data_IF_287958415821
#
_entry.id   IF_287958415821
#
_cell.length_a   1.000
_cell.length_b   1.000
_cell.length_c   1.000
_cell.angle_alpha   90.00
_cell.angle_beta   90.00
_cell.angle_gamma   90.00
#
_symmetry.space_group_name_H-M   'P 1'
#
loop_
_entity.id
_entity.type
_entity.pdbx_description
1 polymer ?
#
# COMPACT_ATOMS: atom_id res chain seq x y z
N UNK A 1 17.02 -9.36 -15.77
CA UNK A 1 16.17 -8.49 -15.97
C UNK A 1 15.73 -8.06 -14.39
N UNK A 2 16.73 -7.03 -13.86
CA UNK A 2 16.15 -7.00 -12.74
C UNK A 2 15.88 -5.65 -11.90
N UNK A 3 14.28 -6.39 -12.25
CA UNK A 3 13.19 -5.47 -11.88
C UNK A 3 12.83 -5.90 -10.32
N UNK A 4 13.43 -5.51 -8.96
CA UNK A 4 12.64 -5.54 -8.17
C UNK A 4 11.15 -4.88 -8.33
N UNK A 5 10.48 -5.81 -8.08
CA UNK A 5 8.96 -5.15 -7.89
C UNK A 5 8.17 -4.73 -6.89
N UNK A 6 8.70 -3.48 -6.03
CA UNK A 6 8.07 -2.84 -5.07
C UNK A 6 6.71 -2.05 -4.76
N UNK A 7 6.13 -1.96 -3.70
CA UNK A 7 4.97 -1.47 -3.82
C UNK A 7 5.22 0.04 -2.98
N UNK A 8 4.59 0.89 -4.13
CA UNK A 8 5.70 2.30 -3.73
C UNK A 8 4.19 3.11 -3.40
N UNK A 9 4.58 4.08 -2.05
CA UNK A 9 3.34 4.81 -1.73
C UNK A 9 2.79 6.07 -2.92
N UNK A 10 1.57 6.65 -3.02
CA UNK A 10 1.26 7.42 -4.08
C UNK A 10 1.01 6.42 -5.25
N UNK A 11 1.23 5.20 -5.40
CA UNK A 11 0.79 4.49 -6.59
C UNK A 11 -0.94 4.07 -6.28
N UNK A 12 -1.91 3.85 -7.17
CA UNK A 12 -3.16 3.61 -7.00
C UNK A 12 -3.11 1.99 -7.32
N UNK A 13 -3.39 0.96 -6.66
CA UNK A 13 -3.92 -0.67 -6.63
C UNK A 13 -5.07 -0.85 -6.36
N UNK A 14 -5.31 -1.89 -7.04
CA UNK A 14 -6.33 -3.13 -6.61
C UNK A 14 -6.25 -4.02 -6.03
N UNK A 15 -6.72 -4.26 -5.03
CA UNK A 15 -6.48 -5.04 -3.95
C UNK A 15 -7.34 -6.21 -3.91
N UNK A 16 -7.33 -7.76 -3.81
CA UNK A 16 -8.23 -8.59 -3.60
C UNK A 16 -7.16 -9.40 -2.04
N UNK A 17 -8.47 -9.49 -0.74
CA UNK A 17 -8.17 -9.08 0.09
C UNK A 17 -8.88 -10.40 0.69
N UNK A 18 -9.49 -11.31 0.15
CA UNK A 18 -10.61 -12.72 -0.08
C UNK A 18 -11.76 -12.51 0.56
N UNK A 19 -12.33 -11.31 0.40
CA UNK A 19 -13.39 -10.73 0.40
C UNK A 19 -14.11 -11.14 -1.36
N UNK A 20 -15.31 -11.03 -1.10
CA UNK A 20 -16.03 -10.90 -2.55
C UNK A 20 -16.07 -9.66 -3.59
N UNK A 21 -15.53 -8.87 -2.39
CA UNK A 21 -15.66 -6.68 -3.05
C UNK A 21 -13.96 -6.97 -2.80
N UNK A 22 -13.54 -6.19 -4.46
CA UNK A 22 -12.02 -5.61 -4.55
C UNK A 22 -12.04 -4.40 -3.96
N UNK A 23 -10.91 -3.80 -3.36
CA UNK A 23 -10.60 -3.30 -2.55
C UNK A 23 -9.72 -1.92 -3.73
N UNK A 24 -10.18 -0.84 -3.91
CA UNK A 24 -9.55 0.01 -5.28
C UNK A 24 -8.73 1.38 -4.73
N UNK A 25 -7.33 1.54 -4.34
CA UNK A 25 -7.33 2.69 -3.53
C UNK A 25 -6.18 3.60 -3.74
N UNK A 26 -5.41 4.22 -3.03
CA UNK A 26 -3.78 4.96 -2.90
C UNK A 26 -2.99 4.26 -2.33
N UNK A 27 -1.86 3.57 -2.30
CA UNK A 27 -1.29 2.73 -1.24
C UNK A 27 -0.78 4.35 -0.78
N UNK A 28 -0.89 4.20 0.85
CA UNK A 28 -0.25 5.22 2.16
C UNK A 28 0.58 4.64 2.47
N UNK A 29 1.32 3.57 2.65
CA UNK A 29 2.06 2.75 3.48
C UNK A 29 1.63 2.05 4.48
N UNK A 30 2.46 1.33 5.45
CA UNK A 30 2.08 0.51 6.19
C UNK A 30 1.98 1.24 7.33
N UNK A 31 0.89 0.00 8.40
CA UNK A 31 0.70 0.44 9.94
C UNK A 31 0.99 -0.76 10.80
N UNK A 32 0.85 -0.35 12.00
CA UNK A 32 0.27 -2.07 12.78
C UNK A 32 -0.76 -1.93 13.33
N UNK A 33 -1.40 -3.04 13.44
CA UNK A 33 -2.82 -3.35 14.04
C UNK A 33 -2.20 -4.26 14.68
N UNK A 34 -2.69 -4.33 16.00
CA UNK A 34 -2.25 -5.13 17.34
C UNK A 34 -0.77 -5.77 16.48
N UNK A 35 -0.45 -7.42 16.81
CA UNK A 35 1.08 -7.97 16.25
C UNK A 35 1.24 -8.29 14.85
N UNK A 36 -0.07 -7.65 14.25
CA UNK A 36 0.00 -7.49 12.92
C UNK A 36 0.23 -6.46 11.90
N UNK A 37 0.63 -6.78 10.45
CA UNK A 37 0.99 -5.14 9.44
C UNK A 37 -0.11 -5.29 8.40
N UNK A 38 -0.54 -4.28 8.50
CA UNK A 38 -1.20 -3.87 7.70
C UNK A 38 -0.84 -2.64 6.78
N UNK A 39 -1.20 -3.06 5.16
CA UNK A 39 -1.06 -1.87 4.19
C UNK A 39 -2.62 -0.96 4.49
N UNK A 40 -2.06 0.23 4.37
CA UNK A 40 -2.86 1.07 4.63
C UNK A 40 -3.42 2.00 2.86
N UNK A 41 -4.74 2.38 2.29
CA UNK A 41 -5.38 2.67 1.10
C UNK A 41 -6.31 3.65 1.53
N UNK A 42 -6.07 4.54 0.90
CA UNK A 42 -7.25 5.66 0.90
C UNK A 42 -7.91 5.46 -0.92
N UNK A 43 -9.18 5.14 -0.21
CA UNK A 43 -10.01 5.08 -1.30
C UNK A 43 -10.69 6.19 -2.01
N UNK A 44 -11.32 6.55 -3.43
CA UNK A 44 -12.00 7.35 -3.97
C UNK A 44 -12.96 8.18 -3.30
N UNK A 45 -13.84 8.07 -2.36
CA UNK A 45 -14.27 8.32 -1.57
C UNK A 45 -13.51 9.13 -0.32
N UNK A 46 -12.46 8.94 -0.21
CA UNK A 46 -11.40 9.32 0.90
C UNK A 46 -11.36 8.64 2.23
N UNK A 47 -12.22 7.48 2.17
CA UNK A 47 -11.74 6.76 3.40
C UNK A 47 -10.54 6.04 3.88
N UNK A 48 -10.46 5.81 4.97
CA UNK A 48 -8.81 4.88 4.62
C UNK A 48 -9.33 3.53 5.54
N UNK A 49 -8.61 3.00 4.03
CA UNK A 49 -9.17 1.61 4.71
C UNK A 49 -7.48 0.33 5.32
N UNK A 50 -7.75 -0.19 6.14
CA UNK A 50 -6.31 -0.70 6.43
C UNK A 50 -7.06 -2.35 6.28
N UNK A 51 -6.03 -2.96 5.40
CA UNK A 51 -6.31 -4.62 4.66
C UNK A 51 -4.98 -4.94 5.70
N UNK A 52 -5.14 -6.07 6.27
CA UNK A 52 -3.91 -6.98 6.87
C UNK A 52 -2.89 -7.72 5.77
N UNK A 53 -1.94 -7.55 6.10
CA UNK A 53 -0.80 -8.12 5.18
C UNK A 53 -1.04 -9.47 4.46
N UNK A 54 -1.69 -10.10 5.76
CA UNK A 54 -1.42 -11.58 5.66
C UNK A 54 -3.06 -11.98 4.98
N UNK A 55 -3.66 -11.39 4.42
CA UNK A 55 -4.70 -11.24 3.95
C UNK A 55 -4.70 -10.92 2.36
N UNK A 56 -3.24 -10.47 1.83
CA UNK A 56 -3.81 -9.97 0.75
C UNK A 56 -3.28 -11.23 -0.13
N UNK A 57 -4.41 -11.41 -1.34
CA UNK A 57 -4.14 -12.79 -1.72
C UNK A 57 -3.05 -12.07 -3.30
N UNK A 58 -3.55 -10.72 -3.88
CA UNK A 58 -2.52 -9.95 -5.01
C UNK A 58 -2.58 -8.54 -4.72
N UNK A 59 -2.12 -7.83 -5.68
CA UNK A 59 -2.11 -6.39 -5.94
C UNK A 59 -1.60 -6.20 -7.70
N UNK A 60 -2.95 -5.74 -8.30
CA UNK A 60 -3.02 -4.85 -9.43
C UNK A 60 -2.40 -3.45 -9.18
N UNK A 61 -0.92 -3.15 -9.89
CA UNK A 61 -0.55 -1.82 -10.23
C UNK A 61 -1.18 -1.01 -11.30
N UNK A 62 -2.61 -0.23 -11.07
CA UNK A 62 -3.47 0.64 -12.03
C UNK A 62 -2.48 1.75 -12.12
N UNK A 63 -1.96 2.46 -11.31
CA UNK A 63 -1.67 3.70 -11.72
C UNK A 63 0.11 3.92 -10.79
N UNK A 64 1.15 3.85 -11.29
CA UNK A 64 2.22 4.66 -10.93
C UNK A 64 2.07 5.64 -10.46
N UNK A 65 3.01 6.17 -9.06
CA UNK A 65 3.07 7.63 -8.18
C UNK A 65 4.11 7.97 -9.42
N UNK A 66 4.17 9.20 -9.45
CA UNK A 66 4.81 10.21 -10.18
C UNK A 66 6.24 10.10 -9.71
N UNK A 67 7.24 9.28 -10.34
CA UNK A 67 8.74 9.45 -9.70
C UNK A 67 9.07 11.04 -9.64
N UNK A 68 9.24 11.42 -8.27
CA UNK A 68 9.78 12.52 -7.65
C UNK A 68 11.46 11.97 -7.83
N UNK A 69 11.95 12.87 -8.17
CA UNK A 69 13.48 12.60 -8.02
C UNK A 69 14.10 12.16 -6.87
N UNK A 70 14.88 11.24 -6.73
CA UNK A 70 15.17 10.67 -5.36
C UNK A 70 15.72 11.17 -4.80
N UNK A 71 15.52 12.13 -3.77
CA UNK A 71 16.42 12.13 -1.96
C UNK A 71 16.48 10.64 -2.21
N UNK A 72 17.81 10.78 -1.54
CA UNK A 72 17.72 9.12 -0.85
C UNK A 72 17.41 9.09 0.51
N UNK A 73 16.22 8.36 0.73
CA UNK A 73 15.62 8.19 1.92
C UNK A 73 16.32 7.41 3.12
N UNK A 74 17.35 8.17 3.66
CA UNK A 74 17.98 7.25 4.95
C UNK A 74 16.37 6.42 5.77
N UNK A 75 16.99 5.25 6.54
CA UNK A 75 15.84 4.00 6.55
C UNK A 75 15.51 4.62 7.90
N UNK A 76 13.66 4.40 8.05
CA UNK A 76 13.14 3.68 9.23
C UNK A 76 12.21 5.28 9.86
N UNK A 77 11.77 5.71 9.08
CA UNK A 77 10.37 6.34 9.70
C UNK A 77 8.92 5.71 9.98
N UNK A 78 9.01 4.56 10.99
CA UNK A 78 8.18 4.04 11.59
C UNK A 78 7.65 5.08 12.29
N UNK A 79 6.24 5.66 12.36
CA UNK A 79 5.22 6.17 13.09
C UNK A 79 4.84 5.51 14.03
N UNK A 80 5.15 5.98 15.42
CA UNK A 80 4.65 5.80 16.85
C UNK A 80 3.72 6.55 17.23
N UNK A 81 2.15 6.00 16.95
CA UNK A 81 1.47 7.17 17.80
C UNK A 81 1.61 6.65 19.34
#
# INVERSE_FOLDING_TARGET
MDGEFSVSVGSKYRVNHGDEELTVGVFKGYSAIGSETAMVFQLDDGVIRFINLAQIIYLDLLEAAPKKPSKKKETGSVYYG
#
